data_IF_580609759518
#
_entry.id   IF_580609759518
#
_cell.length_a   1.000
_cell.length_b   1.000
_cell.length_c   1.000
_cell.angle_alpha   90.00
_cell.angle_beta   90.00
_cell.angle_gamma   90.00
#
_symmetry.space_group_name_H-M   'P 1'
#
loop_
_entity.id
_entity.type
_entity.pdbx_description
1 polymer ?
#
# COMPACT_ATOMS: atom_id res chain seq x y z
N UNK A 1 -13.77 41.11 -28.52
CA UNK A 1 -12.57 42.22 -27.83
C UNK A 1 -13.33 41.37 -26.16
N UNK A 2 -12.63 40.27 -25.67
CA UNK A 2 -11.27 40.71 -25.30
C UNK A 2 -10.98 41.52 -24.10
N UNK A 3 -10.60 40.79 -23.07
CA UNK A 3 -9.10 40.37 -22.60
C UNK A 3 -9.68 39.74 -21.06
N UNK A 4 -9.19 38.91 -20.64
CA UNK A 4 -8.61 37.74 -18.97
C UNK A 4 -7.53 38.83 -18.56
N UNK A 5 -7.10 38.88 -17.02
CA UNK A 5 -6.03 39.01 -16.49
C UNK A 5 -5.85 38.33 -15.34
N UNK A 6 -4.80 37.54 -15.10
CA UNK A 6 -4.27 37.10 -14.01
C UNK A 6 -3.72 37.87 -12.76
N UNK A 7 -3.66 37.43 -11.62
CA UNK A 7 -2.82 37.99 -10.69
C UNK A 7 -2.18 36.88 -9.75
N UNK A 8 -0.84 37.52 -9.94
CA UNK A 8 -0.11 36.58 -9.30
C UNK A 8 0.58 37.73 -7.74
N UNK A 9 1.21 37.10 -6.79
CA UNK A 9 1.45 37.83 -5.96
C UNK A 9 2.41 37.25 -4.85
N UNK A 10 3.48 38.17 -4.58
CA UNK A 10 4.84 37.51 -3.91
C UNK A 10 4.96 37.71 -2.60
N UNK A 11 5.93 37.69 -1.95
CA UNK A 11 6.73 37.33 -0.52
C UNK A 11 6.88 38.55 -0.01
N UNK A 12 6.55 38.62 1.45
CA UNK A 12 7.20 39.91 2.21
C UNK A 12 8.06 39.19 3.12
N UNK A 13 9.02 39.97 3.86
CA UNK A 13 9.64 39.64 4.60
C UNK A 13 9.85 40.45 6.05
N UNK A 14 10.02 40.55 7.05
CA UNK A 14 9.84 41.76 8.26
C UNK A 14 10.75 40.92 9.53
N UNK A 15 11.89 41.77 9.71
CA UNK A 15 12.66 41.60 10.86
C UNK A 15 12.76 42.36 11.80
N UNK A 16 13.19 41.80 13.04
CA UNK A 16 13.13 43.18 14.32
C UNK A 16 14.37 42.68 15.43
N UNK A 17 15.05 43.65 16.05
CA UNK A 17 15.60 43.59 16.76
C UNK A 17 15.57 44.21 17.75
N UNK A 18 16.76 43.88 18.97
CA UNK A 18 17.12 45.04 20.32
C UNK A 18 18.13 44.91 20.69
N UNK A 19 18.92 45.75 21.75
CA UNK A 19 20.19 46.03 21.84
C UNK A 19 20.16 46.78 23.60
N UNK A 20 20.97 45.78 24.00
CA UNK A 20 21.99 46.53 25.34
C UNK A 20 23.20 46.07 25.84
N UNK A 21 24.01 46.47 26.14
CA UNK A 21 25.74 46.86 26.41
C UNK A 21 25.93 46.62 27.63
N UNK A 22 27.08 46.57 28.25
CA UNK A 22 28.51 46.68 27.92
C UNK A 22 29.66 45.98 28.59
N UNK A 23 30.69 46.59 28.89
CA UNK A 23 31.96 46.61 29.46
C UNK A 23 32.55 45.05 29.31
N UNK A 24 34.46 45.18 28.58
CA UNK A 24 35.78 45.29 29.20
C UNK A 24 36.03 43.85 29.89
N UNK A 25 37.46 42.83 29.86
CA UNK A 25 38.70 43.43 29.28
C UNK A 25 39.59 42.43 28.19
N UNK A 26 40.64 42.93 28.39
CA UNK A 26 41.40 41.85 26.94
C UNK A 26 42.62 40.98 27.78
N UNK A 27 42.64 39.76 27.09
CA UNK A 27 43.65 39.22 27.04
C UNK A 27 44.04 38.20 26.07
N UNK A 28 45.72 38.07 25.81
CA UNK A 28 45.82 37.30 24.22
C UNK A 28 45.91 35.84 24.27
N UNK A 29 45.95 35.34 23.37
CA UNK A 29 46.64 34.17 22.37
C UNK A 29 45.96 33.81 21.04
N UNK A 30 47.02 33.33 20.31
CA UNK A 30 46.58 32.97 18.96
C UNK A 30 45.92 32.15 18.81
N UNK A 31 44.76 31.82 18.21
CA UNK A 31 43.93 30.86 17.96
C UNK A 31 43.51 30.58 16.98
N UNK A 32 44.05 29.59 15.84
CA UNK A 32 43.61 28.90 14.45
C UNK A 32 42.49 28.50 14.20
N UNK A 33 42.06 29.20 12.57
CA UNK A 33 40.47 29.15 12.32
C UNK A 33 40.18 27.43 12.72
N UNK A 34 39.15 27.12 13.55
CA UNK A 34 38.81 26.04 13.40
C UNK A 34 38.18 25.30 12.47
N UNK A 35 38.98 24.31 12.35
CA UNK A 35 39.01 23.31 11.09
C UNK A 35 37.65 22.84 10.91
N UNK A 36 37.25 22.49 9.68
CA UNK A 36 36.09 21.83 9.58
C UNK A 36 36.15 20.50 10.39
N UNK A 37 34.39 20.17 10.64
CA UNK A 37 34.47 19.37 11.67
C UNK A 37 35.44 17.79 10.77
N UNK A 38 36.10 17.06 11.47
CA UNK A 38 36.90 15.85 10.86
C UNK A 38 35.71 14.85 11.06
N UNK A 39 35.36 14.25 9.35
CA UNK A 39 34.05 13.44 9.42
C UNK A 39 35.05 11.81 10.24
N UNK A 40 34.58 11.78 11.37
CA UNK A 40 34.41 10.57 12.30
C UNK A 40 33.66 9.55 10.92
N UNK A 41 34.16 8.35 10.28
CA UNK A 41 33.73 7.49 9.75
C UNK A 41 33.42 6.41 10.90
N UNK A 42 31.56 7.12 11.07
CA UNK A 42 30.99 6.02 12.06
C UNK A 42 30.81 4.62 11.46
N UNK A 43 31.85 3.41 11.88
CA UNK A 43 32.11 2.64 11.11
C UNK A 43 30.73 1.69 11.28
N UNK A 44 30.38 0.78 10.00
CA UNK A 44 28.78 0.46 9.78
C UNK A 44 28.63 -0.69 11.02
N UNK A 45 28.27 -1.02 11.73
CA UNK A 45 27.60 -1.70 12.57
C UNK A 45 27.07 -3.02 11.80
N UNK A 46 27.36 -4.01 11.57
CA UNK A 46 27.01 -5.54 11.04
C UNK A 46 25.69 -5.80 11.17
N UNK A 47 25.11 -4.92 10.31
CA UNK A 47 23.26 -5.30 10.17
C UNK A 47 22.78 -6.72 10.17
N UNK A 48 22.64 -7.52 11.63
CA UNK A 48 22.03 -8.43 11.49
C UNK A 48 20.08 -8.44 11.11
N UNK A 49 20.00 -9.65 10.33
CA UNK A 49 18.72 -8.50 8.77
C UNK A 49 17.84 -8.01 9.33
N UNK A 50 17.38 -6.71 9.42
CA UNK A 50 16.41 -6.00 9.26
C UNK A 50 15.51 -7.09 8.15
N UNK A 51 14.64 -7.90 8.42
CA UNK A 51 13.31 -8.44 7.37
C UNK A 51 12.44 -7.38 7.56
N UNK A 52 12.21 -6.48 6.73
CA UNK A 52 11.25 -5.52 6.65
C UNK A 52 10.23 -6.31 6.21
N UNK A 53 9.26 -6.22 6.98
CA UNK A 53 7.69 -7.05 7.31
C UNK A 53 6.61 -6.38 6.21
N UNK A 54 5.73 -6.99 5.90
CA UNK A 54 4.29 -5.80 5.63
C UNK A 54 3.30 -6.90 6.54
N UNK A 55 1.70 -6.42 6.53
CA UNK A 55 0.57 -7.13 6.79
C UNK A 55 -0.15 -7.33 5.89
N UNK A 56 -0.57 -8.79 5.24
CA UNK A 56 -1.43 -9.22 4.51
C UNK A 56 -2.89 -9.49 5.15
N UNK A 57 -4.06 -9.20 4.98
CA UNK A 57 -5.28 -9.96 4.97
C UNK A 57 -5.81 -10.33 3.95
N UNK A 58 -5.80 -12.18 3.72
CA UNK A 58 -6.63 -12.52 2.82
C UNK A 58 -7.90 -12.96 3.45
N UNK A 59 -8.85 -11.96 2.39
CA UNK A 59 -10.38 -12.91 2.51
C UNK A 59 -11.13 -13.85 1.92
N UNK A 60 -11.50 -15.33 2.51
CA UNK A 60 -11.85 -16.36 2.18
C UNK A 60 -13.48 -16.00 2.01
N UNK A 61 -14.32 -15.37 0.72
CA UNK A 61 -15.91 -15.11 0.39
C UNK A 61 -16.54 -16.69 0.73
N UNK A 62 -15.99 -17.39 0.24
CA UNK A 62 -16.83 -18.86 0.23
C UNK A 62 -16.69 -20.05 1.68
N UNK A 63 -15.28 -19.70 2.33
CA UNK A 63 -15.15 -19.98 4.03
C UNK A 63 -15.53 -19.13 4.96
N UNK A 64 -15.72 -18.08 4.41
CA UNK A 64 -15.90 -16.87 5.64
C UNK A 64 -15.19 -16.65 6.57
N UNK A 65 -14.14 -16.39 6.25
CA UNK A 65 -12.78 -16.82 7.00
C UNK A 65 -11.75 -15.39 6.63
N UNK A 66 -11.41 -14.58 7.35
CA UNK A 66 -10.05 -13.51 6.73
C UNK A 66 -8.85 -14.39 7.77
N UNK A 67 -7.66 -14.04 7.40
CA UNK A 67 -6.33 -14.98 7.43
C UNK A 67 -5.44 -13.15 7.43
N UNK A 68 -5.15 -12.90 8.53
CA UNK A 68 -3.33 -11.89 9.13
C UNK A 68 -2.61 -12.82 9.02
N UNK A 69 -1.34 -12.16 7.71
CA UNK A 69 0.04 -12.91 7.78
C UNK A 69 0.69 -11.91 7.58
N UNK A 70 2.24 -12.34 8.02
CA UNK A 70 3.30 -11.59 7.83
C UNK A 70 3.55 -11.61 6.14
N UNK A 71 4.05 -10.79 5.59
CA UNK A 71 4.63 -10.96 4.12
C UNK A 71 5.81 -9.97 3.57
N UNK A 72 6.89 -11.19 3.87
CA UNK A 72 8.03 -11.08 3.81
C UNK A 72 8.52 -10.62 2.42
N UNK A 73 9.83 -10.60 2.08
CA UNK A 73 10.24 -10.12 0.81
C UNK A 73 10.08 -11.68 -0.01
N UNK A 74 10.32 -12.62 0.81
CA UNK A 74 9.94 -14.27 -0.04
C UNK A 74 8.54 -14.79 0.62
N UNK A 75 7.21 -14.41 -0.04
CA UNK A 75 5.98 -15.24 0.24
C UNK A 75 6.04 -16.31 0.99
N UNK A 76 6.86 -17.24 0.71
CA UNK A 76 7.14 -18.54 1.47
C UNK A 76 7.37 -18.77 2.70
N UNK A 77 8.01 -17.75 3.30
CA UNK A 77 8.16 -17.63 4.99
C UNK A 77 6.76 -16.79 5.53
N UNK A 78 6.08 -16.28 4.86
CA UNK A 78 4.70 -16.16 5.47
C UNK A 78 4.52 -16.60 6.34
N UNK A 79 4.09 -15.79 7.89
CA UNK A 79 3.61 -16.50 8.53
C UNK A 79 2.15 -16.24 9.30
N UNK A 80 1.21 -17.21 9.51
CA UNK A 80 0.08 -16.88 10.10
C UNK A 80 -0.39 -16.01 11.15
N UNK A 81 -1.05 -15.08 11.37
CA UNK A 81 -0.73 -14.47 12.66
C UNK A 81 -2.01 -14.38 13.61
N UNK A 82 -3.18 -14.27 12.62
CA UNK A 82 -4.54 -13.83 13.42
C UNK A 82 -5.58 -15.16 12.32
N UNK A 83 -6.50 -15.68 12.78
CA UNK A 83 -7.96 -16.00 11.79
C UNK A 83 -9.10 -15.35 12.32
N UNK A 84 -10.07 -14.62 11.54
CA UNK A 84 -11.26 -14.30 11.75
C UNK A 84 -12.20 -14.82 11.09
N UNK A 85 -13.40 -15.18 12.23
CA UNK A 85 -14.62 -15.42 11.25
C UNK A 85 -15.42 -14.13 10.52
N UNK A 86 -16.22 -14.05 9.72
CA UNK A 86 -16.39 -12.68 9.04
C UNK A 86 -17.94 -12.92 8.43
N UNK A 87 -18.59 -11.87 8.47
CA UNK A 87 -19.92 -11.88 7.23
C UNK A 87 -19.36 -10.80 6.29
N UNK A 88 -19.77 -10.89 5.00
CA UNK A 88 -19.76 -10.31 3.88
C UNK A 88 -21.18 -9.82 3.06
N UNK A 89 -21.00 -9.07 2.14
CA UNK A 89 -22.24 -8.98 0.91
C UNK A 89 -23.28 -9.50 0.84
N UNK A 90 -24.75 -8.96 0.61
CA UNK A 90 -25.83 -10.04 0.30
C UNK A 90 -25.47 -10.35 -0.26
N UNK A 91 -24.98 -10.16 -1.53
CA UNK A 91 -25.17 -10.86 -2.59
C UNK A 91 -24.15 -11.66 -3.51
N UNK A 92 -24.21 -12.46 -4.05
CA UNK A 92 -22.95 -13.65 -4.82
C UNK A 92 -22.08 -12.56 -5.44
N UNK A 93 -20.41 -13.65 -5.91
CA UNK A 93 -19.56 -13.06 -6.39
C UNK A 93 -18.82 -11.86 -6.47
N UNK A 94 -18.48 -11.04 -7.56
CA UNK A 94 -17.20 -10.15 -7.61
C UNK A 94 -18.46 -9.08 -7.89
N UNK A 95 -18.28 -7.70 -6.82
CA UNK A 95 -19.12 -6.26 -6.73
C UNK A 95 -18.54 -6.07 -8.49
N UNK A 96 -19.76 -5.69 -9.06
CA UNK A 96 -19.06 -4.54 -10.46
C UNK A 96 -19.87 -3.27 -10.16
N UNK A 97 -20.96 -2.83 -9.85
CA UNK A 97 -21.82 -1.32 -9.49
C UNK A 97 -22.29 -1.49 -8.25
N UNK A 98 -22.55 -0.14 -8.32
CA UNK A 98 -22.79 0.42 -6.84
C UNK A 98 -24.16 -0.50 -6.79
N UNK A 99 -24.66 0.15 -5.36
CA UNK A 99 -26.06 -0.84 -4.75
C UNK A 99 -26.17 -2.59 -5.19
N UNK A 100 -24.97 -3.54 -5.95
CA UNK A 100 -25.34 -4.18 -5.91
C UNK A 100 -25.34 -5.36 -4.63
N UNK A 101 -25.01 -4.81 -3.66
CA UNK A 101 -24.52 -5.48 -2.12
C UNK A 101 -23.55 -6.37 -2.30
N UNK A 102 -22.61 -6.79 -3.25
CA UNK A 102 -21.55 -7.87 -3.34
C UNK A 102 -19.86 -7.29 -2.92
N UNK A 103 -19.50 -7.93 -2.66
CA UNK A 103 -18.41 -7.88 -1.54
C UNK A 103 -17.24 -7.92 -3.25
N UNK A 104 -16.37 -6.89 -3.23
CA UNK A 104 -15.29 -7.34 -4.09
C UNK A 104 -14.17 -8.10 -4.22
N UNK A 105 -13.82 -8.79 -5.72
CA UNK A 105 -13.29 -9.17 -5.69
C UNK A 105 -11.40 -8.86 -6.65
N UNK A 106 -10.25 -8.55 -5.36
CA UNK A 106 -9.35 -8.25 -5.78
C UNK A 106 -8.23 -8.04 -4.55
N UNK A 107 -7.20 -7.19 -4.97
CA UNK A 107 -6.25 -6.73 -3.77
C UNK A 107 -6.27 -5.61 -4.04
N UNK A 108 -6.14 -5.01 -2.91
CA UNK A 108 -6.40 -3.46 -2.57
C UNK A 108 -5.80 -2.93 -1.27
N UNK A 109 -5.53 -1.83 -1.23
CA UNK A 109 -4.69 -1.09 -0.19
C UNK A 109 -5.52 -0.45 1.04
N UNK A 110 -5.59 -1.26 2.36
CA UNK A 110 -5.79 -0.38 3.34
C UNK A 110 -6.23 1.30 3.35
N UNK A 111 -6.70 2.09 3.93
CA UNK A 111 -6.94 3.33 3.74
C UNK A 111 -6.22 4.03 5.51
N UNK A 112 -6.43 5.28 5.73
CA UNK A 112 -6.52 5.68 6.94
C UNK A 112 -8.21 5.40 8.08
N UNK A 113 -7.83 4.65 8.84
CA UNK A 113 -9.29 4.68 9.71
C UNK A 113 -10.21 5.26 9.59
N UNK A 114 -11.39 5.10 9.99
CA UNK A 114 -12.42 6.35 10.46
C UNK A 114 -12.57 6.10 11.84
N UNK A 115 -12.18 7.51 12.42
CA UNK A 115 -12.05 7.58 13.95
C UNK A 115 -13.66 7.30 14.23
N UNK A 116 -13.62 6.65 15.65
CA UNK A 116 -15.60 6.10 15.90
C UNK A 116 -15.76 6.87 16.42
N UNK A 117 -15.72 7.96 17.15
CA UNK A 117 -16.69 9.32 17.28
C UNK A 117 -17.66 10.17 16.17
N UNK A 118 -17.03 9.21 14.90
CA UNK A 118 -17.70 9.75 13.46
C UNK A 118 -18.55 8.42 12.49
N UNK A 119 -18.23 7.47 13.21
CA UNK A 119 -18.51 6.25 12.79
C UNK A 119 -20.12 5.61 13.05
N UNK A 120 -21.05 5.43 12.26
CA UNK A 120 -22.01 4.79 12.69
C UNK A 120 -22.62 3.68 13.31
N UNK A 121 -23.39 3.38 14.11
CA UNK A 121 -23.98 2.37 14.98
C UNK A 121 -23.82 0.45 14.02
N UNK A 122 -24.17 1.31 12.84
CA UNK A 122 -24.30 -0.25 12.07
C UNK A 122 -22.41 -0.76 12.07
N UNK A 123 -21.47 0.09 11.86
CA UNK A 123 -20.00 -0.54 11.73
C UNK A 123 -19.53 -0.54 13.30
N UNK A 124 -20.07 -0.60 14.12
CA UNK A 124 -19.36 -0.81 15.56
C UNK A 124 -18.14 -0.60 16.01
N UNK A 125 -17.03 -0.99 16.79
CA UNK A 125 -15.91 -0.20 17.39
C UNK A 125 -15.05 0.36 16.47
N UNK A 126 -14.50 -0.08 14.95
CA UNK A 126 -13.63 0.66 14.30
C UNK A 126 -13.96 -0.17 12.86
N UNK A 127 -13.73 0.80 12.13
CA UNK A 127 -13.92 0.91 10.30
C UNK A 127 -12.40 1.44 9.58
N UNK A 128 -11.97 0.73 8.98
CA UNK A 128 -10.77 0.56 7.76
C UNK A 128 -11.52 0.59 6.41
N UNK A 129 -11.09 1.80 5.44
CA UNK A 129 -11.92 1.41 4.34
C UNK A 129 -10.57 1.00 3.29
N UNK A 130 -11.29 0.59 2.35
CA UNK A 130 -10.63 -0.02 1.17
C UNK A 130 -10.26 1.03 0.19
N UNK A 131 -9.22 0.89 -0.75
CA UNK A 131 -9.45 1.37 -2.43
C UNK A 131 -10.27 0.69 -3.23
N UNK A 132 -11.15 0.11 -2.71
CA UNK A 132 -11.90 -0.09 -3.88
C UNK A 132 -13.04 1.47 -4.65
N UNK A 133 -13.18 1.59 -5.73
CA UNK A 133 -12.81 0.90 -7.01
C UNK A 133 -11.30 1.12 -6.88
N UNK A 134 -9.98 0.34 -7.03
CA UNK A 134 -8.79 0.55 -7.44
C UNK A 134 -8.85 0.72 -8.98
N UNK A 135 -7.47 0.89 -9.24
CA UNK A 135 -7.16 1.23 -10.57
C UNK A 135 -7.87 0.07 -11.99
N UNK A 136 -7.14 -1.18 -11.31
CA UNK A 136 -7.73 -2.36 -12.02
C UNK A 136 -9.63 -2.16 -12.58
N UNK A 137 -10.15 -2.36 -10.90
CA UNK A 137 -11.78 -2.13 -10.92
C UNK A 137 -11.73 -1.04 -11.74
N UNK A 138 -11.80 0.35 -11.40
CA UNK A 138 -11.86 1.56 -12.59
C UNK A 138 -11.67 1.24 -13.89
N UNK A 139 -10.11 0.28 -14.41
CA UNK A 139 -10.40 0.17 -15.55
C UNK A 139 -11.10 -0.88 -16.29
N UNK A 140 -12.01 -1.66 -15.33
CA UNK A 140 -13.26 -2.53 -16.00
C UNK A 140 -14.17 -1.95 -15.91
N UNK A 141 -14.50 -1.07 -15.89
CA UNK A 141 -15.48 -0.16 -15.73
C UNK A 141 -16.69 -0.51 -14.38
N UNK A 142 -16.24 -0.91 -13.70
CA UNK A 142 -16.89 -1.24 -11.96
C UNK A 142 -17.15 0.45 -11.19
N UNK A 143 -18.15 0.00 -10.44
CA UNK A 143 -18.56 1.31 -10.00
C UNK A 143 -19.00 1.18 -8.43
N UNK A 144 -19.50 1.91 -7.71
CA UNK A 144 -19.49 2.22 -6.34
C UNK A 144 -18.33 2.76 -5.91
N UNK A 145 -18.37 2.62 -4.39
CA UNK A 145 -17.62 3.20 -2.98
C UNK A 145 -18.04 2.63 -1.69
N UNK A 146 -17.10 3.03 -0.92
CA UNK A 146 -17.47 2.78 0.71
C UNK A 146 -17.46 1.34 1.05
N UNK A 147 -16.95 0.50 0.29
CA UNK A 147 -16.28 -1.13 0.70
C UNK A 147 -14.96 -0.78 2.09
N UNK A 148 -15.63 -1.29 3.49
CA UNK A 148 -14.86 -1.04 4.46
C UNK A 148 -14.76 -2.52 5.35
N UNK A 149 -13.80 -2.78 6.01
CA UNK A 149 -13.35 -3.65 7.07
C UNK A 149 -13.90 -2.82 8.51
N UNK A 150 -15.11 -3.77 8.52
CA UNK A 150 -15.65 -3.00 10.41
C UNK A 150 -16.36 -4.09 11.32
N UNK A 151 -16.67 -3.54 12.34
CA UNK A 151 -17.04 -4.16 13.15
C UNK A 151 -18.62 -4.03 12.68
N UNK A 152 -19.56 -4.34 14.34
CA UNK A 152 -20.69 -4.69 14.12
C UNK A 152 -21.14 -3.91 14.83
N UNK A 153 -23.09 -3.53 14.71
CA UNK A 153 -23.83 -3.08 16.08
C UNK A 153 -24.19 -4.24 17.13
N UNK A 154 -24.30 -5.37 16.33
CA UNK A 154 -24.44 -6.27 17.67
C UNK A 154 -23.52 -7.95 16.76
N UNK A 155 -22.59 -8.07 17.73
CA UNK A 155 -21.95 -9.42 17.24
C UNK A 155 -22.64 -10.33 16.37
N UNK A 156 -23.41 -11.08 16.64
CA UNK A 156 -24.56 -11.86 16.33
C UNK A 156 -24.98 -11.38 14.39
N UNK A 157 -24.79 -10.22 14.22
CA UNK A 157 -24.60 -10.02 12.51
C UNK A 157 -23.78 -10.62 11.63
N UNK A 158 -22.32 -11.27 12.63
CA UNK A 158 -21.48 -12.42 11.63
C UNK A 158 -22.11 -13.09 11.52
N UNK A 159 -22.89 -13.50 12.86
CA UNK A 159 -23.60 -15.20 12.35
C UNK A 159 -24.21 -15.35 11.12
N UNK A 160 -24.74 -14.08 10.85
CA UNK A 160 -25.72 -13.88 9.56
C UNK A 160 -24.66 -14.15 8.40
N UNK A 161 -23.59 -14.26 8.06
CA UNK A 161 -22.77 -14.30 7.39
C UNK A 161 -22.93 -13.67 6.18
N UNK A 162 -23.88 -13.27 5.60
CA UNK A 162 -24.33 -12.46 4.16
C UNK A 162 -25.13 -11.32 4.85
N UNK A 163 -24.72 -10.21 5.44
CA UNK A 163 -25.51 -9.64 5.64
C UNK A 163 -25.45 -7.50 5.70
N UNK A 164 -24.00 -7.76 4.69
CA UNK A 164 -23.57 -6.35 4.39
C UNK A 164 -24.10 -5.98 2.87
N UNK A 165 -23.95 -4.57 2.67
CA UNK A 165 -23.99 -4.01 1.48
C UNK A 165 -22.90 -3.88 0.47
N UNK A 166 -21.56 -5.21 0.92
CA UNK A 166 -20.86 -4.91 0.45
C UNK A 166 -19.30 -4.88 1.23
N UNK A 167 -19.30 -4.11 2.15
CA UNK A 167 -18.37 -4.25 2.83
C UNK A 167 -18.00 -5.70 4.13
N UNK A 168 -16.71 -5.87 4.27
CA UNK A 168 -16.68 -7.09 5.23
C UNK A 168 -16.14 -6.93 6.54
N UNK A 169 -17.48 -7.69 7.55
CA UNK A 169 -18.13 -6.99 9.14
C UNK A 169 -17.15 -8.36 9.52
N UNK A 170 -16.65 -8.27 10.55
CA UNK A 170 -16.08 -8.73 11.43
C UNK A 170 -16.92 -8.65 13.13
N UNK A 171 -16.42 -9.43 14.14
CA UNK A 171 -16.61 -9.29 15.89
C UNK A 171 -16.38 -7.65 15.91
N UNK A 172 -16.33 -7.14 16.85
CA UNK A 172 -16.48 -5.73 17.44
C UNK A 172 -14.65 -6.15 18.03
N UNK A 173 -14.85 -7.12 18.69
CA UNK A 173 -13.01 -7.42 19.24
C UNK A 173 -11.87 -7.58 18.46
N UNK A 174 -12.60 -8.38 17.66
CA UNK A 174 -11.72 -8.83 15.89
C UNK A 174 -11.43 -7.52 15.10
N UNK A 175 -12.35 -6.84 14.89
CA UNK A 175 -12.15 -5.50 14.38
C UNK A 175 -10.77 -4.35 15.03
N UNK A 176 -11.42 -4.29 15.81
CA UNK A 176 -10.79 -3.36 17.40
C UNK A 176 -9.07 -4.39 17.13
N UNK A 177 -8.96 -5.87 17.03
CA UNK A 177 -7.52 -6.28 17.12
C UNK A 177 -6.98 -6.35 15.91
N UNK A 178 -7.51 -6.04 14.83
CA UNK A 178 -7.12 -5.98 13.57
C UNK A 178 -7.01 -4.42 13.10
N UNK A 179 -7.10 -3.78 13.56
CA UNK A 179 -6.89 -1.94 13.44
C UNK A 179 -5.79 -1.92 14.17
N UNK A 180 -5.24 -2.39 15.01
CA UNK A 180 -3.95 -2.43 15.71
C UNK A 180 -2.68 -2.81 14.70
N UNK A 181 -2.72 -3.44 13.93
CA UNK A 181 -2.14 -4.32 12.73
C UNK A 181 -2.23 -3.90 11.08
N UNK A 182 -2.94 -3.15 10.57
CA UNK A 182 -3.77 -3.46 9.30
C UNK A 182 -3.52 -1.90 9.60
N UNK A 183 -2.24 -0.45 9.50
CA UNK A 183 -2.31 0.15 8.86
C UNK A 183 -2.93 0.71 8.04
N UNK A 184 -3.55 2.46 7.76
CA UNK A 184 -3.89 2.69 6.73
C UNK A 184 -2.48 2.56 5.29
N UNK A 185 -2.76 2.66 4.72
CA UNK A 185 -1.67 2.60 3.02
C UNK A 185 -0.90 2.17 3.49
N UNK A 186 -0.31 0.88 4.40
CA UNK A 186 0.90 -0.33 4.72
C UNK A 186 -0.34 -1.59 4.18
N UNK A 187 -0.89 -1.47 4.94
CA UNK A 187 -1.61 -2.72 4.92
C UNK A 187 -2.30 -2.82 3.82
N UNK A 188 -2.27 -4.26 3.32
CA UNK A 188 -2.77 -4.87 1.48
C UNK A 188 -3.96 -6.09 2.14
N UNK A 189 -5.04 -5.92 1.76
CA UNK A 189 -6.29 -6.52 1.81
C UNK A 189 -6.66 -7.55 0.11
N UNK A 190 -6.76 -8.61 0.27
CA UNK A 190 -6.98 -9.57 -0.96
C UNK A 190 -8.33 -10.49 -0.75
N UNK A 191 -8.85 -9.89 -1.17
CA UNK A 191 -10.68 -10.63 -1.46
C UNK A 191 -10.42 -11.57 -2.44
N UNK A 192 -10.90 -12.30 -1.94
CA UNK A 192 -11.00 -13.71 -3.59
C UNK A 192 -12.11 -14.27 -3.02
N UNK A 193 -12.87 -15.33 -3.77
CA UNK A 193 -14.04 -16.34 -3.98
C UNK A 193 -13.15 -17.60 -3.00
N UNK A 194 -11.92 -17.51 -3.20
CA UNK A 194 -11.58 -19.02 -2.42
C UNK A 194 -9.97 -18.11 -2.59
N UNK A 195 -9.39 -18.70 -1.32
CA UNK A 195 -7.93 -18.11 -1.02
C UNK A 195 -7.32 -19.28 -1.72
N UNK A 196 -7.12 -20.07 -2.16
CA UNK A 196 -6.05 -20.65 -2.47
C UNK A 196 -5.88 -20.96 -3.77
N UNK A 197 -6.67 -19.82 -4.61
CA UNK A 197 -6.30 -19.81 -5.53
C UNK A 197 -5.04 -18.03 -5.75
N UNK A 198 -5.34 -17.11 -4.73
CA UNK A 198 -4.61 -16.13 -4.12
C UNK A 198 -2.89 -16.73 -4.38
N UNK A 199 -2.10 -15.85 -4.32
CA UNK A 199 -0.39 -15.79 -4.44
C UNK A 199 -0.10 -17.43 -4.52
N UNK A 200 -0.14 -17.92 -5.75
CA UNK A 200 0.70 -19.19 -6.43
C UNK A 200 2.17 -18.68 -6.73
N UNK A 201 2.68 -19.88 -6.11
CA UNK A 201 3.88 -19.27 -6.03
C UNK A 201 4.66 -18.81 -7.79
N UNK A 202 4.48 -19.88 -9.01
CA UNK A 202 4.73 -19.54 -9.72
C UNK A 202 4.29 -18.03 -10.29
N UNK A 203 3.29 -17.25 -10.14
CA UNK A 203 3.10 -15.71 -10.47
C UNK A 203 3.13 -15.28 -9.59
N UNK A 204 3.36 -15.49 -8.09
CA UNK A 204 4.32 -14.45 -7.61
C UNK A 204 5.98 -14.60 -8.09
N UNK A 205 6.42 -15.22 -7.96
CA UNK A 205 7.73 -15.43 -9.21
C UNK A 205 8.20 -14.71 -10.16
N UNK A 206 7.17 -15.22 -10.58
CA UNK A 206 7.14 -14.47 -12.82
C UNK A 206 6.95 -13.30 -12.72
N UNK A 207 5.67 -12.73 -11.80
CA UNK A 207 5.42 -11.12 -11.23
C UNK A 207 6.84 -10.29 -10.79
N UNK A 208 7.33 -10.81 -9.92
CA UNK A 208 8.37 -10.30 -9.04
C UNK A 208 9.90 -10.44 -10.32
N UNK A 209 10.16 -11.63 -11.00
CA UNK A 209 11.48 -11.25 -11.80
C UNK A 209 10.50 -9.90 -12.79
N UNK A 210 9.76 -10.23 -13.18
CA UNK A 210 9.75 -9.02 -14.63
C UNK A 210 9.46 -7.83 -13.80
N UNK A 211 8.67 -7.46 -12.82
CA UNK A 211 9.03 -6.19 -12.03
C UNK A 211 11.17 -6.33 -11.89
N UNK A 212 11.40 -6.76 -11.79
CA UNK A 212 12.92 -6.69 -11.85
C UNK A 212 13.41 -6.25 -12.65
N UNK A 213 13.06 -6.76 -14.18
CA UNK A 213 12.91 -6.63 -15.51
C UNK A 213 13.13 -4.98 -15.66
N UNK A 214 12.00 -4.74 -15.22
CA UNK A 214 11.19 -3.54 -15.69
C UNK A 214 11.65 -2.21 -15.17
N UNK A 215 12.67 -2.45 -13.45
CA UNK A 215 13.49 -1.55 -12.93
C UNK A 215 14.75 -1.39 -13.33
N UNK A 216 15.05 -2.31 -13.88
CA UNK A 216 16.58 -1.99 -14.40
C UNK A 216 16.18 -1.65 -15.98
N UNK A 217 15.18 -1.75 -16.38
CA UNK A 217 15.21 -0.72 -18.26
C UNK A 217 14.92 0.28 -17.74
N UNK A 218 14.41 0.30 -16.65
CA UNK A 218 14.01 2.30 -16.29
C UNK A 218 15.56 2.27 -15.62
N UNK A 219 16.18 1.89 -14.91
CA UNK A 219 17.66 1.98 -14.33
C UNK A 219 18.35 2.51 -15.38
N UNK A 220 18.39 1.83 -16.31
CA UNK A 220 19.28 2.03 -17.78
C UNK A 220 18.77 2.92 -18.83
N UNK A 221 17.85 3.71 -18.41
CA UNK A 221 16.96 4.20 -19.06
C UNK A 221 16.85 3.48 -20.52
N UNK A 222 16.72 2.08 -20.86
CA UNK A 222 16.04 1.57 -22.08
C UNK A 222 15.04 1.24 -22.43
N UNK A 223 14.39 2.96 -23.18
CA UNK A 223 12.96 2.88 -23.49
C UNK A 223 12.45 1.88 -24.00
N UNK A 224 13.15 1.40 -25.25
CA UNK A 224 12.15 0.50 -25.66
C UNK A 224 12.32 -0.86 -25.33
N UNK A 225 13.19 -0.99 -24.00
CA UNK A 225 13.13 -2.45 -23.33
C UNK A 225 11.85 -2.26 -22.26
N UNK A 226 11.64 -1.07 -21.33
CA UNK A 226 11.12 -0.59 -20.47
C UNK A 226 9.44 -0.21 -20.93
N UNK A 227 8.92 -0.40 -22.36
CA UNK A 227 8.00 -0.34 -22.70
C UNK A 227 6.94 -1.68 -22.72
N UNK A 228 7.82 -2.64 -23.50
CA UNK A 228 7.80 -4.33 -23.46
C UNK A 228 6.99 -4.96 -22.46
N UNK A 229 7.22 -4.28 -21.40
CA UNK A 229 6.44 -4.41 -20.27
C UNK A 229 4.78 -4.24 -19.98
N UNK A 230 4.54 -3.14 -20.58
CA UNK A 230 3.45 -2.71 -21.12
C UNK A 230 2.44 -3.18 -21.75
N UNK A 231 0.99 -3.10 -21.82
CA UNK A 231 0.14 -3.84 -22.43
C UNK A 231 0.20 -3.01 -23.74
N UNK A 232 -0.34 -3.51 -24.44
CA UNK A 232 -0.45 -2.73 -25.83
C UNK A 232 -1.39 -1.81 -25.78
N UNK A 233 -2.81 -2.43 -24.90
CA UNK A 233 -3.64 -1.03 -24.55
C UNK A 233 -3.89 -0.52 -23.35
N UNK A 234 -2.33 0.08 -22.95
CA UNK A 234 -1.97 0.62 -21.79
C UNK A 234 -1.93 2.29 -22.04
N UNK A 235 -2.98 2.77 -20.65
CA UNK A 235 -3.12 4.64 -21.01
C UNK A 235 -2.60 5.33 -19.59
N UNK A 236 -2.10 6.26 -20.02
CA UNK A 236 -1.55 6.80 -18.98
C UNK A 236 -2.37 8.44 -19.53
N UNK A 237 -3.18 8.76 -18.33
CA UNK A 237 -3.83 10.04 -18.45
C UNK A 237 -4.07 9.75 -20.22
N UNK A 238 -4.25 10.95 -20.75
CA UNK A 238 -4.43 10.73 -22.27
C UNK A 238 -3.86 9.80 -23.43
N UNK A 239 -2.23 9.75 -22.62
CA UNK A 239 -1.95 9.24 -23.97
C UNK A 239 -2.14 8.00 -23.87
N UNK A 240 -1.63 6.66 -25.09
CA UNK A 240 -1.35 5.60 -25.27
C UNK A 240 0.17 5.02 -25.42
N UNK A 241 0.53 3.50 -25.13
CA UNK A 241 1.29 3.11 -24.99
C UNK A 241 2.66 4.15 -25.54
N UNK A 242 2.22 4.67 -27.33
CA UNK A 242 3.35 5.05 -27.60
C UNK A 242 3.96 6.54 -27.24
N UNK A 243 2.56 7.14 -26.96
CA UNK A 243 2.81 8.42 -26.63
C UNK A 243 3.46 8.85 -25.00
N UNK A 244 3.15 7.51 -23.99
CA UNK A 244 4.10 7.50 -23.16
C UNK A 244 5.51 7.18 -23.24
N UNK A 245 5.61 6.30 -24.00
CA UNK A 245 7.18 5.78 -24.44
C UNK A 245 7.67 7.28 -24.87
N UNK A 246 7.46 7.97 -25.87
CA UNK A 246 7.98 9.11 -26.22
C UNK A 246 7.81 9.99 -25.19
N UNK A 247 7.03 10.35 -24.29
CA UNK A 247 7.22 11.23 -22.95
C UNK A 247 8.29 10.72 -21.93
N UNK A 248 8.43 9.68 -22.07
CA UNK A 248 9.37 8.70 -21.18
C UNK A 248 10.89 8.95 -21.63
N UNK A 249 11.18 8.93 -23.19
CA UNK A 249 11.98 9.22 -23.42
C UNK A 249 12.49 10.83 -24.04
N UNK A 250 11.61 12.00 -24.06
CA UNK A 250 11.93 13.06 -23.19
C UNK A 250 12.38 13.34 -22.14
N UNK A 251 11.68 12.22 -21.02
CA UNK A 251 12.38 12.37 -19.34
C UNK A 251 13.60 12.06 -19.48
N UNK A 252 13.95 10.82 -19.93
CA UNK A 252 15.55 10.31 -19.88
C UNK A 252 16.36 10.86 -20.38
N UNK A 253 16.03 11.45 -21.55
CA UNK A 253 16.80 11.98 -22.11
C UNK A 253 17.26 13.96 -21.77
N UNK A 254 16.82 14.09 -20.53
CA UNK A 254 16.10 15.64 -20.38
C UNK A 254 17.17 16.12 -19.15
N UNK A 255 17.44 14.92 -18.34
CA UNK A 255 18.63 14.93 -16.94
C UNK A 255 20.11 14.39 -17.70
N UNK A 256 20.87 15.24 -17.24
CA UNK A 256 22.26 14.18 -17.11
C UNK A 256 22.46 13.55 -16.39
N UNK A 257 22.49 13.59 -15.36
CA UNK A 257 22.16 12.59 -14.15
C UNK A 257 21.08 12.06 -13.78
N UNK A 258 20.53 11.11 -13.81
CA UNK A 258 19.00 10.34 -13.50
C UNK A 258 19.74 9.30 -12.22
N UNK A 259 19.03 9.47 -11.46
CA UNK A 259 19.49 8.27 -10.47
C UNK A 259 18.17 7.51 -10.12
N UNK A 260 17.76 6.16 -10.11
CA UNK A 260 16.64 5.53 -9.62
C UNK A 260 17.13 5.12 -8.54
N UNK A 261 16.44 4.64 -7.54
CA UNK A 261 16.36 3.23 -6.30
C UNK A 261 15.00 2.74 -5.94
N UNK A 262 15.18 1.45 -6.00
CA UNK A 262 14.02 1.04 -5.49
C UNK A 262 14.37 0.06 -4.44
N UNK A 263 13.23 0.21 -3.38
CA UNK A 263 13.64 -0.46 -1.87
C UNK A 263 12.07 -1.13 -2.01
N UNK A 264 12.11 -2.31 -1.01
CA UNK A 264 11.10 -2.97 -0.42
C UNK A 264 10.41 -3.65 -1.44
N UNK A 265 10.64 -4.32 -2.43
CA UNK A 265 9.64 -4.70 -3.24
C UNK A 265 9.00 -6.09 -2.85
N UNK A 266 7.45 -6.09 -3.09
CA UNK A 266 6.37 -7.12 -2.37
C UNK A 266 5.84 -6.95 -3.75
N UNK A 267 5.09 -8.50 -4.31
CA UNK A 267 3.97 -8.97 -4.83
C UNK A 267 3.27 -9.49 -4.14
N UNK A 268 1.97 -9.76 -4.86
CA UNK A 268 0.94 -10.29 -4.41
C UNK A 268 -0.11 -9.99 -5.97
N UNK A 269 -0.42 -11.44 -5.82
CA UNK A 269 -0.87 -11.79 -6.86
C UNK A 269 -2.56 -12.73 -6.67
N UNK A 270 -4.00 -12.60 -7.96
CA UNK A 270 -4.73 -12.52 -7.29
C UNK A 270 -5.75 -13.48 -8.80
N UNK A 271 -6.39 -14.22 -8.77
CA UNK A 271 -6.53 -14.85 -10.45
C UNK A 271 -6.56 -13.80 -11.30
N UNK A 272 -7.16 -12.71 -11.03
CA UNK A 272 -7.81 -12.01 -12.25
C UNK A 272 -6.43 -10.89 -12.59
N UNK A 273 -5.14 -10.53 -11.37
CA UNK A 273 -4.56 -9.80 -11.78
C UNK A 273 -3.26 -9.93 -10.86
N UNK A 274 -1.85 -9.36 -10.77
CA UNK A 274 -1.36 -9.24 -9.25
C UNK A 274 -1.02 -7.56 -9.38
N UNK A 275 -0.40 -7.05 -8.01
CA UNK A 275 0.13 -6.07 -8.00
C UNK A 275 1.75 -6.22 -7.52
N UNK A 276 2.64 -5.73 -8.19
CA UNK A 276 4.05 -5.34 -7.28
C UNK A 276 4.01 -4.14 -6.82
N UNK A 277 4.51 -3.86 -5.64
CA UNK A 277 4.73 -2.91 -4.99
C UNK A 277 5.92 -2.36 -4.57
N UNK A 278 6.29 -1.00 -4.06
CA UNK A 278 7.71 -0.86 -3.87
C UNK A 278 7.88 0.41 -3.00
N UNK A 279 8.89 0.79 -2.58
CA UNK A 279 9.50 2.71 -2.29
C UNK A 279 10.01 2.72 -3.46
N UNK A 280 10.48 3.50 -4.08
CA UNK A 280 10.82 4.53 -5.51
C UNK A 280 11.29 6.04 -5.02
N UNK A 281 13.19 6.05 -4.82
CA UNK A 281 13.72 7.34 -4.94
C UNK A 281 13.94 7.90 -6.35
N UNK A 282 13.35 8.55 -7.02
CA UNK A 282 13.93 9.22 -8.52
C UNK A 282 14.37 10.82 -8.31
N UNK A 283 15.70 10.98 -8.62
CA UNK A 283 16.28 11.88 -8.74
C UNK A 283 16.42 12.50 -10.17
N UNK A 284 16.60 13.43 -11.04
CA UNK A 284 16.73 14.15 -12.28
C UNK A 284 17.41 15.31 -12.21
N UNK A 285 18.62 15.53 -12.30
CA UNK A 285 19.61 16.21 -11.75
C UNK A 285 19.71 17.02 -10.03
N UNK A 286 19.40 18.25 -10.19
CA UNK A 286 19.17 19.02 -8.71
C UNK A 286 17.55 19.59 -9.18
N UNK A 287 17.13 19.70 -10.28
CA UNK A 287 15.85 19.79 -10.45
C UNK A 287 14.87 19.48 -10.78
N UNK A 288 14.65 18.02 -10.43
CA UNK A 288 13.23 17.33 -9.81
C UNK A 288 13.43 16.15 -8.91
N UNK A 289 12.65 15.63 -7.98
CA UNK A 289 12.87 15.01 -7.11
C UNK A 289 11.69 14.01 -7.37
N UNK A 290 11.58 12.86 -6.80
CA UNK A 290 9.81 11.73 -6.99
C UNK A 290 10.35 11.03 -5.91
N UNK A 291 9.79 10.87 -4.83
CA UNK A 291 10.07 10.12 -3.77
C UNK A 291 9.04 9.80 -3.30
N UNK A 292 8.58 8.49 -3.26
CA UNK A 292 7.47 7.55 -1.90
C UNK A 292 6.93 6.15 -3.26
N UNK A 293 5.91 6.07 -2.99
CA UNK A 293 5.37 4.67 -3.79
C UNK A 293 5.26 4.43 -4.87
N UNK A 294 5.38 3.26 -5.37
CA UNK A 294 4.78 3.14 -6.84
C UNK A 294 4.57 1.37 -6.47
N UNK A 295 2.82 1.40 -7.40
CA UNK A 295 2.39 0.47 -7.48
C UNK A 295 2.10 -0.40 -9.44
N UNK A 296 2.62 -1.12 -9.60
CA UNK A 296 2.53 -1.69 -10.47
C UNK A 296 1.14 -2.86 -10.49
N UNK A 297 0.23 -2.79 -11.47
CA UNK A 297 -1.20 -3.38 -11.55
C UNK A 297 -0.69 -4.40 -13.23
N UNK A 298 -0.06 -5.20 -12.70
CA UNK A 298 -0.44 -6.50 -13.99
C UNK A 298 -1.34 -7.27 -14.22
N UNK A 299 -1.65 -7.34 -15.39
CA UNK A 299 -2.61 -8.29 -16.02
C UNK A 299 -2.40 -9.26 -16.67
N UNK A 300 -2.75 -10.58 -17.18
CA UNK A 300 -2.33 -11.78 -18.03
C UNK A 300 -2.59 -10.86 -19.12
N UNK A 301 -1.88 -10.75 -20.21
CA UNK A 301 -1.84 -11.11 -21.84
C UNK A 301 -2.57 -11.95 -22.70
N UNK A 302 -2.71 -11.88 -24.22
CA UNK A 302 -3.61 -12.69 -24.60
C UNK A 302 -2.52 -14.12 -24.78
N UNK A 303 -1.32 -14.22 -24.78
CA UNK A 303 -0.62 -15.14 -24.39
C UNK A 303 -0.33 -15.73 -23.39
N UNK A 304 -0.90 -15.79 -21.87
CA UNK A 304 -1.20 -16.07 -20.44
C UNK A 304 0.24 -15.08 -19.84
N UNK A 305 1.14 -14.41 -20.42
CA UNK A 305 1.92 -13.79 -19.95
C UNK A 305 1.41 -12.29 -19.05
N UNK A 306 2.49 -11.95 -17.95
CA UNK A 306 2.16 -11.04 -17.33
C UNK A 306 2.57 -9.46 -18.12
N UNK A 307 1.39 -8.64 -17.99
CA UNK A 307 2.02 -7.07 -18.36
C UNK A 307 1.29 -6.09 -17.76
N UNK A 308 1.83 -4.80 -17.91
CA UNK A 308 1.69 -3.93 -16.82
C UNK A 308 0.28 -2.79 -17.18
N UNK A 309 -0.95 -3.16 -16.71
CA UNK A 309 -2.34 -2.52 -17.51
C UNK A 309 -2.68 -1.38 -16.91
N UNK A 310 -1.90 -0.74 -15.31
CA UNK A 310 -1.87 0.32 -14.42
C UNK A 310 -0.53 0.45 -13.83
N UNK A 311 0.07 1.43 -13.89
CA UNK A 311 1.09 2.37 -12.97
C UNK A 311 0.63 3.47 -12.38
N UNK A 312 0.64 2.75 -11.05
CA UNK A 312 0.44 4.35 -10.01
C UNK A 312 1.98 4.77 -9.15
N UNK A 313 1.76 6.20 -9.16
CA UNK A 313 3.00 6.68 -7.71
C UNK A 313 2.32 7.69 -7.30
N UNK A 314 2.54 7.73 -5.74
CA UNK A 314 2.23 8.54 -4.44
C UNK A 314 3.26 9.31 -3.82
N UNK A 315 3.09 10.25 -3.30
CA UNK A 315 4.56 10.94 -2.61
C UNK A 315 4.19 10.50 -1.12
N UNK A 316 4.09 9.41 -0.98
CA UNK A 316 4.38 8.72 0.24
C UNK A 316 5.27 7.35 0.09
N UNK A 317 6.14 7.09 1.53
CA UNK A 317 6.28 5.97 0.99
C UNK A 317 5.60 4.68 1.97
N UNK A 318 5.84 3.55 1.97
CA UNK A 318 5.03 2.67 2.30
C UNK A 318 6.25 2.14 3.50
N UNK A 319 5.64 2.51 4.87
CA UNK A 319 6.34 2.11 6.05
C UNK A 319 6.61 0.62 5.96
N UNK A 320 7.90 -0.24 6.11
CA UNK A 320 7.31 -1.48 6.37
C UNK A 320 7.95 -1.58 8.26
N UNK A 321 7.22 -2.83 8.55
CA UNK A 321 7.60 -2.91 9.90
C UNK A 321 8.56 -3.78 10.37
N UNK A 322 9.12 -3.93 10.92
CA UNK A 322 9.94 -4.80 11.39
C UNK A 322 9.48 -5.38 13.00
N UNK A 323 8.97 -6.68 12.94
CA UNK A 323 8.61 -7.39 13.94
C UNK A 323 10.01 -8.49 14.57
N UNK A 324 9.97 -8.21 15.88
CA UNK A 324 10.45 -8.89 16.89
C UNK A 324 10.43 -10.30 16.77
N UNK A 325 10.80 -11.77 17.12
CA UNK A 325 10.01 -12.89 17.56
C UNK A 325 9.06 -12.63 18.68
N UNK A 326 9.16 -11.64 19.43
CA UNK A 326 8.59 -11.54 20.64
C UNK A 326 7.28 -11.12 19.76
N UNK A 327 7.03 -10.07 19.31
CA UNK A 327 6.08 -9.17 18.67
C UNK A 327 5.43 -10.62 18.14
N UNK A 328 5.79 -11.05 16.97
CA UNK A 328 5.72 -12.55 16.40
C UNK A 328 4.72 -13.16 17.01
N UNK A 329 5.66 -13.85 18.16
CA UNK A 329 4.98 -14.55 19.17
C UNK A 329 3.37 -14.06 19.50
N UNK A 330 3.52 -12.56 20.26
CA UNK A 330 2.44 -11.76 20.94
C UNK A 330 1.46 -11.89 19.90
N UNK A 331 1.43 -11.74 18.41
CA UNK A 331 0.79 -11.39 17.47
C UNK A 331 0.45 -13.19 16.81
N UNK A 332 0.16 -14.34 16.98
CA UNK A 332 0.33 -15.45 16.54
C UNK A 332 -0.40 -16.10 18.33
N UNK A 333 0.15 -16.08 19.22
CA UNK A 333 -0.52 -16.15 20.54
C UNK A 333 -1.81 -15.58 20.04
N UNK A 334 -2.60 -16.59 20.36
CA UNK A 334 -4.29 -16.57 20.57
C UNK A 334 -4.39 -16.00 21.72
N UNK A 335 -4.72 -14.06 21.67
CA UNK A 335 -5.74 -13.35 22.05
C UNK A 335 -7.09 -14.33 22.14
N UNK A 336 -7.57 -14.78 23.01
CA UNK A 336 -9.04 -15.79 22.96
C UNK A 336 -10.07 -15.66 22.17
N UNK A 337 -9.61 -15.55 20.73
CA UNK A 337 -10.87 -15.30 19.90
C UNK A 337 -11.98 -16.23 20.63
N UNK A 338 -13.09 -15.04 20.37
CA UNK A 338 -14.21 -15.55 21.64
C UNK A 338 -14.79 -16.60 21.26
N UNK A 339 -14.44 -18.10 22.53
CA UNK A 339 -15.23 -19.12 22.40
C UNK A 339 -16.52 -19.14 22.34
N UNK A 340 -17.04 -18.60 21.68
CA UNK A 340 -18.66 -18.63 21.07
C UNK A 340 -18.90 -20.27 21.36
N UNK A 341 -19.35 -20.82 22.56
CA UNK A 341 -19.79 -22.07 22.16
C UNK A 341 -20.69 -22.27 21.61
N UNK A 342 -20.60 -23.29 20.94
CA UNK A 342 -21.59 -24.03 20.31
C UNK A 342 -22.65 -24.39 21.38
N UNK A 343 -24.20 -23.39 21.26
CA UNK A 343 -25.10 -23.71 22.51
C UNK A 343 -25.59 -25.44 21.72
N UNK A 344 -25.33 -26.32 22.90
CA UNK A 344 -25.95 -27.58 21.95
C UNK A 344 -27.33 -27.66 22.45
N UNK A 345 -28.07 -27.68 21.44
CA UNK A 345 -29.20 -27.73 21.86
C UNK A 345 -29.99 -28.66 22.57
N UNK A 346 -30.38 -28.55 23.96
CA UNK A 346 -30.76 -30.42 24.58
C UNK A 346 -32.05 -30.79 23.43
N UNK A 347 -31.71 -31.88 23.21
CA UNK A 347 -32.62 -32.78 22.39
C UNK A 347 -33.73 -33.10 23.81
N UNK A 348 -35.06 -32.84 23.45
CA UNK A 348 -36.26 -33.17 23.78
C UNK A 348 -36.58 -34.76 24.05
#
# INVERSE_FOLDING_TARGET
MTVSSHLAMRLVIASGAFLMTELMSPAAANAEPPQPPQTTQVAASPTVGRHTDMIILTVDKKALQAELKTWPQDPQSSSLLKRFRIAIGKAEGDKQQEGDNRTPEGIYFAQSHIVDEKLPIKYGRKAIPIDFPNPIDRASGKTGHGIWLHGVEHDGRVDEAKVTEGCVAFYNADISSLANWLKGYQGVVVIAKDVNDVNKSEDLQTVEKLTRGWMQAWADRKIDDYVKFYRTDFRFGKMDLAGYADFKRRVFDSYRNMKVSFDNLRVVTHPKYAVAFFNQDFHGDQRFTSIGRKALYWERNDNGGWAIRREVFENRRFEFMTFTDAELALLSAAVPGTVHQEKKTPSL
#
